data_IF_306976321126
#
_entry.id   IF_306976321126
#
_cell.length_a   1.000
_cell.length_b   1.000
_cell.length_c   1.000
_cell.angle_alpha   90.00
_cell.angle_beta   90.00
_cell.angle_gamma   90.00
#
_symmetry.space_group_name_H-M   'P 1'
#
loop_
_entity.id
_entity.type
_entity.pdbx_description
1 polymer ?
#
# COMPACT_ATOMS: atom_id res chain seq x y z
N UNK A 1 22.69 -2.65 46.48
CA UNK A 1 22.48 -2.32 44.85
C UNK A 1 20.74 -2.89 44.55
N UNK A 2 20.26 -3.87 46.25
CA UNK A 2 18.78 -4.18 45.55
C UNK A 2 17.71 -3.11 45.40
N UNK A 3 17.95 -2.14 46.30
CA UNK A 3 16.86 -1.11 46.48
C UNK A 3 16.01 0.11 45.78
N UNK A 4 17.05 0.04 44.41
CA UNK A 4 16.78 0.61 43.71
C UNK A 4 16.17 0.34 42.34
N UNK A 5 16.11 -1.05 42.31
CA UNK A 5 15.27 -2.35 41.20
C UNK A 5 13.65 -1.92 41.70
N UNK A 6 13.35 -2.12 42.47
CA UNK A 6 12.01 -2.22 43.04
C UNK A 6 11.16 -0.71 42.66
N UNK A 7 12.30 0.11 42.38
CA UNK A 7 11.17 1.57 42.20
C UNK A 7 11.03 1.63 40.66
N UNK A 8 11.32 0.90 39.64
CA UNK A 8 11.29 0.79 37.89
C UNK A 8 10.55 -0.05 37.55
N UNK A 9 10.23 -1.25 38.83
CA UNK A 9 9.38 -2.22 38.05
C UNK A 9 7.59 -1.33 38.89
N UNK A 10 7.47 -1.26 38.41
CA UNK A 10 5.74 -0.96 38.74
C UNK A 10 4.97 -2.25 39.29
N UNK A 11 4.25 -2.29 39.90
CA UNK A 11 3.58 -2.98 40.85
C UNK A 11 3.35 -4.98 39.97
N UNK A 12 3.18 -5.69 40.58
CA UNK A 12 2.94 -6.87 40.09
C UNK A 12 1.59 -6.90 39.22
N UNK A 13 1.54 -7.14 37.84
CA UNK A 13 0.26 -7.08 37.34
C UNK A 13 -1.27 -7.76 37.83
N UNK A 14 -0.90 -8.51 38.75
CA UNK A 14 -1.63 -9.05 39.51
C UNK A 14 -2.25 -7.85 40.84
N UNK A 15 -1.79 -7.27 40.71
CA UNK A 15 -2.81 -6.02 42.32
C UNK A 15 -3.29 -5.27 41.60
N UNK A 16 -2.96 -4.79 39.79
CA UNK A 16 -3.71 -3.99 39.01
C UNK A 16 -5.08 -4.57 38.99
N UNK A 17 -5.23 -5.84 38.74
CA UNK A 17 -6.37 -6.41 38.48
C UNK A 17 -7.68 -5.96 39.29
N UNK A 18 -7.60 -6.20 40.91
CA UNK A 18 -8.62 -6.14 41.84
C UNK A 18 -9.32 -5.32 41.92
N UNK A 19 -8.94 -4.03 41.44
CA UNK A 19 -9.50 -2.44 41.65
C UNK A 19 -10.45 -1.78 40.83
N UNK A 20 -10.51 -2.88 39.43
CA UNK A 20 -11.33 -2.07 38.23
C UNK A 20 -12.43 -3.06 38.21
N UNK A 21 -13.69 -3.07 38.92
CA UNK A 21 -15.29 -4.14 38.98
C UNK A 21 -15.32 -3.93 37.28
N UNK A 22 -14.98 -5.18 36.61
CA UNK A 22 -15.97 -5.33 35.49
C UNK A 22 -14.84 -4.81 34.08
N UNK A 23 -13.77 -4.94 33.96
CA UNK A 23 -12.47 -4.99 32.85
C UNK A 23 -12.44 -6.68 32.46
N UNK A 24 -12.87 -7.17 31.39
CA UNK A 24 -12.30 -7.97 31.05
C UNK A 24 -10.84 -7.88 30.82
N UNK A 25 -9.99 -8.44 31.30
CA UNK A 25 -8.57 -8.77 31.77
C UNK A 25 -8.36 -9.36 30.55
N UNK A 26 -7.94 -8.68 29.53
CA UNK A 26 -7.38 -9.59 27.84
C UNK A 26 -6.22 -9.43 28.20
N UNK A 27 -6.30 -11.17 27.82
CA UNK A 27 -5.06 -11.79 28.08
C UNK A 27 -4.07 -11.68 27.15
N UNK A 28 -2.61 -11.75 27.39
CA UNK A 28 -1.79 -11.38 26.51
C UNK A 28 -1.75 -12.24 25.15
N UNK A 29 -1.80 -11.53 23.97
CA UNK A 29 -1.31 -11.95 22.54
C UNK A 29 0.43 -12.38 23.06
N UNK A 30 0.62 -13.80 22.13
CA UNK A 30 2.14 -13.97 21.59
C UNK A 30 2.15 -14.01 20.30
N UNK A 31 3.33 -12.78 20.04
CA UNK A 31 3.68 -12.86 18.16
C UNK A 31 2.69 -11.46 17.86
N UNK A 32 3.80 -10.59 17.81
CA UNK A 32 2.88 -9.37 16.71
C UNK A 32 3.73 -8.80 15.81
N UNK A 33 3.08 -8.43 14.99
CA UNK A 33 3.54 -8.00 14.20
C UNK A 33 3.38 -6.17 13.92
N UNK A 34 4.14 -5.36 13.20
CA UNK A 34 4.79 -3.58 13.32
C UNK A 34 3.58 -3.41 12.27
N UNK A 35 2.65 -2.24 13.07
CA UNK A 35 1.42 -1.85 13.24
C UNK A 35 1.56 -1.50 11.49
N UNK A 36 2.22 -0.90 10.70
CA UNK A 36 2.65 -0.47 9.48
C UNK A 36 2.87 -1.33 8.50
N UNK A 37 2.42 -2.72 8.68
CA UNK A 37 2.56 -4.26 7.91
C UNK A 37 1.10 -3.92 7.80
N UNK A 38 0.65 -4.06 5.89
CA UNK A 38 -0.32 -3.80 5.36
C UNK A 38 -1.18 -5.61 5.30
N UNK A 39 -2.25 -5.33 5.30
CA UNK A 39 -3.18 -6.17 5.40
C UNK A 39 -4.28 -5.92 3.88
N UNK A 40 -4.86 -6.98 3.70
CA UNK A 40 -6.32 -6.67 2.74
C UNK A 40 -7.05 -7.05 3.67
N UNK A 41 -8.32 -6.64 4.08
CA UNK A 41 -9.27 -6.62 4.86
C UNK A 41 -10.79 -6.34 4.36
N UNK A 42 -11.96 -6.84 5.01
CA UNK A 42 -13.21 -6.18 4.31
C UNK A 42 -13.53 -6.39 5.77
N UNK A 43 -14.04 -4.81 6.15
CA UNK A 43 -15.06 -4.30 7.21
C UNK A 43 -16.36 -3.94 6.96
N UNK A 44 -17.33 -4.88 7.29
CA UNK A 44 -18.77 -4.27 7.52
C UNK A 44 -19.70 -4.30 5.75
N UNK A 45 -18.75 -5.52 4.72
CA UNK A 45 -18.30 -5.65 3.69
C UNK A 45 -17.87 -4.84 3.00
N UNK A 46 -16.86 -3.95 3.35
CA UNK A 46 -16.28 -3.06 2.48
C UNK A 46 -14.55 -3.70 2.20
N UNK A 47 -14.67 -3.73 1.07
CA UNK A 47 -12.73 -4.06 1.01
C UNK A 47 -12.01 -2.91 1.06
N UNK A 48 -10.53 -2.70 1.34
CA UNK A 48 -9.54 -1.83 1.62
C UNK A 48 -8.55 -2.97 2.07
N UNK A 49 -7.32 -2.00 1.61
CA UNK A 49 -5.61 -2.79 2.25
C UNK A 49 -5.69 -1.37 3.32
N UNK A 50 -5.03 -1.79 4.19
CA UNK A 50 -4.52 -1.44 4.99
C UNK A 50 -3.48 -1.56 6.26
N UNK A 51 -2.84 -0.97 7.12
CA UNK A 51 -2.17 -1.01 7.73
C UNK A 51 -2.74 -1.66 9.07
N UNK A 52 -2.49 -2.66 9.57
CA UNK A 52 -2.68 -3.28 10.84
C UNK A 52 -2.98 -2.57 11.40
N UNK A 53 -2.25 -1.38 12.41
CA UNK A 53 -2.56 -0.77 13.13
C UNK A 53 -4.04 0.43 12.81
N UNK A 54 -4.28 0.55 11.41
CA UNK A 54 -5.32 1.64 11.19
C UNK A 54 -6.50 0.87 11.23
N UNK A 55 -6.72 -0.97 10.57
CA UNK A 55 -7.15 -1.49 11.01
C UNK A 55 -7.80 -2.15 12.15
N UNK A 56 -7.03 -2.22 13.50
CA UNK A 56 -7.12 -2.36 15.20
C UNK A 56 -8.10 -0.52 15.55
N UNK A 57 -7.69 0.37 14.97
CA UNK A 57 -7.90 1.13 15.30
C UNK A 57 -9.71 1.29 14.97
N UNK A 58 -10.00 1.07 13.22
CA UNK A 58 -11.32 1.26 12.59
C UNK A 58 -12.24 0.29 13.73
N UNK A 59 -11.74 -1.08 13.75
CA UNK A 59 -12.58 -1.96 14.69
C UNK A 59 -12.58 -1.46 15.65
N UNK A 60 -11.77 -0.95 16.71
CA UNK A 60 -12.24 -0.49 18.26
C UNK A 60 -13.06 0.42 17.56
N UNK A 61 -12.79 1.76 17.01
CA UNK A 61 -14.30 2.80 17.05
C UNK A 61 -15.37 2.45 16.57
N UNK A 62 -15.75 1.42 15.57
CA UNK A 62 -16.70 1.07 15.38
C UNK A 62 -17.38 0.39 16.33
N UNK A 63 -16.42 -0.78 17.06
CA UNK A 63 -17.10 -1.77 18.39
C UNK A 63 -17.62 -0.66 19.16
N UNK A 64 -16.55 0.44 19.90
CA UNK A 64 -17.57 1.47 20.70
C UNK A 64 -18.56 2.08 20.10
N UNK A 65 -18.59 2.40 19.01
CA UNK A 65 -19.86 2.87 18.07
C UNK A 65 -21.37 1.88 18.10
N UNK A 66 -20.87 0.86 18.40
CA UNK A 66 -21.89 -0.54 18.20
C UNK A 66 -22.04 -0.61 16.55
N UNK A 67 -21.37 -0.17 15.56
CA UNK A 67 -21.43 0.05 14.58
C UNK A 67 -20.42 -1.17 13.94
N UNK A 68 -19.94 -2.21 14.16
CA UNK A 68 -18.82 -3.17 13.69
C UNK A 68 -20.19 -4.27 13.76
N UNK A 69 -20.12 -4.65 12.26
CA UNK A 69 -20.91 -5.94 12.29
C UNK A 69 -20.19 -7.03 11.85
N UNK A 70 -19.36 -7.20 11.20
CA UNK A 70 -17.86 -7.97 10.70
C UNK A 70 -16.87 -7.28 10.63
N UNK A 71 -15.46 -8.12 10.78
CA UNK A 71 -14.55 -8.08 9.80
C UNK A 71 -13.64 -9.20 9.29
N UNK A 72 -12.88 -9.47 8.96
CA UNK A 72 -12.29 -9.77 8.23
C UNK A 72 -11.12 -10.04 7.70
N UNK A 73 -9.89 -10.53 7.42
CA UNK A 73 -8.66 -10.21 6.66
C UNK A 73 -8.45 -11.46 5.74
N UNK A 74 -7.73 -10.94 4.78
CA UNK A 74 -7.17 -12.33 3.54
C UNK A 74 -6.17 -13.20 4.34
N UNK A 75 -6.34 -14.39 3.91
CA UNK A 75 -5.11 -15.67 3.93
C UNK A 75 -5.30 -16.11 2.55
N UNK A 76 -3.74 -16.32 1.95
CA UNK A 76 -3.82 -16.57 0.48
C UNK A 76 -3.45 -18.03 0.56
N UNK A 77 -3.22 -19.00 1.66
CA UNK A 77 -3.32 -20.03 1.49
C UNK A 77 -4.75 -20.32 1.59
N UNK A 78 -5.50 -20.20 2.51
CA UNK A 78 -7.06 -20.39 1.94
C UNK A 78 -8.15 -19.85 0.39
N UNK A 79 -7.05 -18.70 0.50
CA UNK A 79 -7.91 -18.13 -0.50
C UNK A 79 -8.85 -17.23 -0.21
N UNK A 80 -9.00 -16.91 0.76
CA UNK A 80 -10.56 -16.61 1.94
C UNK A 80 -10.16 -15.27 2.49
N UNK A 81 -11.15 -14.51 2.70
CA UNK A 81 -11.36 -13.32 3.55
C UNK A 81 -12.19 -14.58 5.04
N UNK A 82 -10.64 -14.62 5.94
CA UNK A 82 -11.19 -15.40 7.52
C UNK A 82 -11.55 -13.97 8.48
N UNK A 83 -12.87 -14.56 9.30
CA UNK A 83 -13.44 -13.70 9.94
C UNK A 83 -11.94 -12.98 11.62
N UNK A 84 -12.08 -12.02 11.63
CA UNK A 84 -11.12 -11.22 12.42
C UNK A 84 -11.64 -11.80 13.93
N UNK A 85 -11.58 -13.19 14.91
CA UNK A 85 -11.98 -12.83 15.63
C UNK A 85 -11.59 -11.55 16.97
N UNK A 86 -10.22 -10.87 17.18
CA UNK A 86 -9.83 -10.34 18.30
C UNK A 86 -8.66 -9.45 16.88
N UNK A 87 -8.42 -8.32 17.67
CA UNK A 87 -7.58 -7.38 17.49
C UNK A 87 -7.19 -6.87 18.32
N UNK A 88 -5.56 -6.34 19.11
CA UNK A 88 -5.27 -5.69 19.65
C UNK A 88 -3.94 -4.83 19.55
N UNK A 89 -3.93 -3.67 19.39
CA UNK A 89 -3.03 -2.48 18.91
C UNK A 89 -2.09 -2.24 20.27
N UNK A 90 -2.21 -2.42 21.47
CA UNK A 90 -1.75 -2.13 22.57
C UNK A 90 -0.72 -3.57 22.89
N UNK A 91 -0.54 -4.59 22.04
CA UNK A 91 0.71 -5.95 22.72
C UNK A 91 1.87 -4.98 22.83
N UNK A 92 2.26 -4.61 23.91
CA UNK A 92 3.62 -4.52 24.44
C UNK A 92 4.15 -5.39 25.45
N UNK A 93 3.89 -6.51 24.18
CA UNK A 93 5.09 -8.17 24.76
C UNK A 93 6.17 -7.61 24.95
N UNK A 94 6.21 -7.28 26.23
CA UNK A 94 7.58 -7.47 27.17
C UNK A 94 9.23 -7.39 25.90
N UNK A 95 10.11 -6.82 26.86
CA UNK A 95 11.51 -7.32 25.81
C UNK A 95 11.56 -8.33 24.76
N UNK A 96 10.58 -8.33 23.81
CA UNK A 96 10.95 -9.54 22.47
C UNK A 96 11.57 -8.83 21.45
N UNK A 97 12.54 -9.74 20.88
CA UNK A 97 13.27 -9.47 19.88
C UNK A 97 12.69 -8.66 18.52
N UNK A 98 12.46 -8.17 17.59
CA UNK A 98 12.14 -8.12 16.63
C UNK A 98 12.58 -8.67 15.29
N UNK A 99 11.95 -8.97 14.13
CA UNK A 99 12.50 -9.69 12.68
C UNK A 99 12.05 -8.76 11.73
N UNK A 100 12.65 -7.90 11.26
CA UNK A 100 12.63 -7.95 9.51
C UNK A 100 13.08 -9.25 8.72
N UNK A 101 12.51 -9.76 8.37
CA UNK A 101 12.26 -10.80 7.24
C UNK A 101 12.29 -9.88 5.96
N UNK A 102 13.11 -10.54 4.87
CA UNK A 102 13.22 -9.84 3.18
C UNK A 102 13.33 -10.88 2.87
N UNK A 103 12.74 -10.88 1.08
CA UNK A 103 12.55 -12.33 0.75
C UNK A 103 13.13 -11.76 -0.98
N UNK A 104 13.67 -12.61 -1.79
CA UNK A 104 14.02 -12.60 -2.89
C UNK A 104 12.78 -11.78 -4.08
N UNK A 105 11.60 -11.65 -3.78
CA UNK A 105 10.27 -11.11 -4.25
C UNK A 105 10.00 -9.72 -3.65
N UNK A 106 11.38 -9.25 -2.96
CA UNK A 106 11.34 -7.82 -2.45
C UNK A 106 10.31 -7.38 -1.40
N UNK A 107 9.34 -8.61 -0.78
CA UNK A 107 8.37 -8.18 0.13
C UNK A 107 9.69 -8.73 1.34
N UNK A 108 9.06 -7.54 2.20
CA UNK A 108 9.27 -7.86 3.54
C UNK A 108 8.72 -7.67 4.78
N UNK A 109 8.57 -8.37 5.91
CA UNK A 109 8.04 -8.45 7.27
C UNK A 109 8.62 -7.96 8.39
N UNK A 110 7.93 -7.46 9.42
CA UNK A 110 8.81 -6.92 10.55
C UNK A 110 7.64 -7.51 11.75
N UNK A 111 8.45 -8.46 12.19
CA UNK A 111 7.52 -9.60 13.73
C UNK A 111 8.27 -9.46 14.50
N UNK A 112 7.59 -10.40 15.78
CA UNK A 112 8.21 -10.06 16.71
C UNK A 112 9.06 -11.84 16.45
N UNK A 113 10.11 -11.74 17.45
CA UNK A 113 11.11 -13.15 17.60
C UNK A 113 10.08 -14.83 17.67
N UNK A 114 8.75 -14.42 18.29
CA UNK A 114 8.43 -15.81 18.59
C UNK A 114 7.07 -15.83 17.27
N UNK A 115 6.93 -14.92 16.54
CA UNK A 115 5.76 -15.45 15.84
C UNK A 115 6.07 -16.21 14.66
N UNK A 116 5.19 -17.03 14.41
CA UNK A 116 4.85 -18.13 13.03
C UNK A 116 4.89 -17.57 11.72
N UNK A 117 5.77 -17.88 11.02
CA UNK A 117 5.97 -17.97 9.23
C UNK A 117 5.57 -19.05 8.40
N UNK A 118 4.71 -18.79 7.71
CA UNK A 118 4.14 -20.43 6.84
C UNK A 118 5.66 -20.68 5.77
N UNK A 119 6.12 -21.60 5.69
CA UNK A 119 7.49 -22.02 5.46
C UNK A 119 6.82 -23.05 4.35
N UNK A 120 7.50 -23.25 2.87
CA UNK A 120 7.04 -24.43 2.14
C UNK A 120 8.33 -25.09 2.32
N UNK A 121 8.29 -26.56 2.77
CA UNK A 121 9.12 -27.35 2.48
C UNK A 121 8.69 -28.03 0.95
N UNK A 122 9.36 -28.89 0.51
CA UNK A 122 9.37 -29.42 -0.75
C UNK A 122 8.76 -30.04 -1.45
N UNK A 123 7.43 -29.37 -1.66
CA UNK A 123 5.84 -30.42 -2.27
C UNK A 123 5.51 -30.87 -1.24
N UNK A 124 5.70 -30.07 0.10
CA UNK A 124 4.90 -30.93 0.84
C UNK A 124 4.07 -29.96 1.72
N UNK A 125 3.04 -30.20 2.53
CA UNK A 125 2.73 -28.94 3.25
C UNK A 125 3.18 -28.36 4.00
N UNK A 126 2.41 -26.65 4.19
CA UNK A 126 3.32 -25.44 5.16
C UNK A 126 3.87 -25.84 6.34
N UNK A 127 4.59 -25.79 6.68
CA UNK A 127 5.62 -26.01 8.25
C UNK A 127 5.66 -24.58 8.52
N UNK A 128 5.61 -24.49 9.98
CA UNK A 128 5.70 -23.08 10.60
C UNK A 128 6.79 -23.04 11.41
N UNK A 129 7.58 -21.65 11.12
CA UNK A 129 8.67 -21.67 11.27
C UNK A 129 8.96 -20.39 12.19
N UNK A 130 8.98 -20.07 13.23
CA UNK A 130 9.50 -19.05 14.23
C UNK A 130 10.38 -17.88 13.32
N UNK A 131 9.96 -16.75 13.39
CA UNK A 131 10.93 -15.50 13.02
C UNK A 131 12.63 -15.98 13.35
N UNK A 132 12.39 -16.00 14.82
CA UNK A 132 13.74 -16.43 15.40
C UNK A 132 14.73 -17.57 14.93
N UNK A 133 14.13 -18.60 14.26
CA UNK A 133 14.78 -20.00 13.68
C UNK A 133 14.53 -19.71 11.95
N UNK A 134 13.76 -18.80 11.59
CA UNK A 134 14.21 -18.81 10.24
C UNK A 134 15.85 -18.62 9.30
N UNK A 135 15.92 -19.43 8.53
CA UNK A 135 17.31 -19.53 7.48
C UNK A 135 17.23 -18.29 6.14
N UNK A 136 18.02 -18.08 5.86
CA UNK A 136 18.48 -17.82 3.95
C UNK A 136 18.61 -18.69 3.74
N UNK A 137 17.12 -18.59 2.90
CA UNK A 137 16.76 -19.59 1.98
C UNK A 137 15.73 -20.34 2.02
N UNK A 138 15.28 -20.45 3.27
CA UNK A 138 13.73 -20.53 3.40
C UNK A 138 12.28 -19.81 2.60
N UNK A 139 11.39 -20.98 1.76
CA UNK A 139 10.31 -20.34 1.03
C UNK A 139 9.16 -20.38 1.55
N UNK A 140 9.01 -19.07 1.57
CA UNK A 140 7.93 -18.75 2.32
C UNK A 140 6.69 -19.00 1.97
N UNK A 141 5.00 -18.94 1.74
CA UNK A 141 4.44 -18.84 1.32
C UNK A 141 3.76 -17.70 1.51
N UNK A 142 3.73 -17.38 -0.64
CA UNK A 142 3.34 -15.83 -0.84
C UNK A 142 2.38 -15.48 -1.57
N UNK A 143 1.35 -14.26 -1.55
CA UNK A 143 0.52 -14.14 -2.22
C UNK A 143 0.97 -13.49 -3.46
N UNK A 144 0.16 -14.72 -4.66
CA UNK A 144 0.59 -14.36 -6.31
C UNK A 144 -0.17 -13.82 -6.91
N UNK A 145 -1.39 -12.87 -5.94
CA UNK A 145 -3.02 -12.37 -6.67
C UNK A 145 -3.59 -13.16 -7.47
N UNK A 146 -3.09 -14.10 -8.11
CA UNK A 146 -3.89 -14.61 -9.34
C UNK A 146 -5.28 -15.47 -8.70
N UNK A 147 -5.63 -15.72 -7.89
CA UNK A 147 -6.95 -16.31 -7.15
C UNK A 147 -7.86 -15.83 -6.89
N UNK A 148 -7.91 -14.13 -6.43
CA UNK A 148 -8.89 -13.47 -6.07
C UNK A 148 -10.07 -12.70 -7.06
N UNK A 149 -9.76 -13.07 -8.17
CA UNK A 149 -10.90 -12.68 -9.21
C UNK A 149 -12.14 -12.94 -9.11
N UNK A 150 -12.48 -13.74 -8.19
CA UNK A 150 -13.83 -14.47 -7.66
C UNK A 150 -14.48 -13.69 -6.60
N UNK A 151 -13.26 -13.94 -5.59
CA UNK A 151 -13.88 -13.20 -4.37
C UNK A 151 -13.98 -11.44 -3.99
N UNK A 152 -13.04 -11.05 -5.22
CA UNK A 152 -13.51 -9.25 -5.30
C UNK A 152 -15.06 -9.15 -6.51
N UNK A 153 -15.09 -9.91 -6.68
CA UNK A 153 -16.14 -9.71 -8.13
C UNK A 153 -17.71 -9.59 -6.87
N UNK A 154 -17.77 -9.24 -5.35
CA UNK A 154 -19.10 -9.28 -4.87
C UNK A 154 -19.54 -7.86 -5.62
N UNK A 155 -20.75 -7.41 -6.26
CA UNK A 155 -21.08 -6.47 -6.85
C UNK A 155 -21.46 -5.41 -5.62
N UNK A 156 -20.00 -4.21 -5.14
CA UNK A 156 -20.01 -3.69 -4.13
C UNK A 156 -20.89 -2.66 -5.01
N UNK A 157 -22.24 -1.97 -4.81
CA UNK A 157 -22.27 -0.40 -5.26
C UNK A 157 -21.07 0.07 -4.93
N UNK A 158 -21.04 0.67 -6.73
CA UNK A 158 -19.92 2.37 -6.36
C UNK A 158 -20.04 3.26 -5.07
N UNK A 159 -18.90 2.54 -4.37
CA UNK A 159 -19.03 3.63 -3.24
C UNK A 159 -18.58 5.16 -3.59
N UNK A 160 -19.88 5.94 -3.54
CA UNK A 160 -19.91 6.84 -4.07
C UNK A 160 -19.38 8.70 -2.82
N UNK A 161 -18.42 9.11 -3.31
CA UNK A 161 -17.42 9.96 -2.29
C UNK A 161 -18.62 10.99 -2.30
N UNK A 162 -19.29 12.13 -1.29
CA UNK A 162 -20.26 12.65 -1.74
C UNK A 162 -19.26 14.08 -2.37
N UNK A 163 -20.04 14.26 -3.71
CA UNK A 163 -19.07 15.84 -4.17
C UNK A 163 -18.64 14.71 -5.61
N UNK A 164 -18.08 13.68 -5.55
CA UNK A 164 -17.57 12.97 -6.93
C UNK A 164 -18.06 13.00 -8.36
N UNK A 165 -17.54 13.73 -9.25
CA UNK A 165 -17.52 13.74 -10.46
C UNK A 165 -18.33 12.24 -11.05
N UNK A 166 -19.38 12.50 -12.38
CA UNK A 166 -19.27 11.24 -13.07
C UNK A 166 -18.17 11.22 -14.21
N UNK A 167 -17.08 12.30 -13.81
CA UNK A 167 -16.46 12.20 -15.36
C UNK A 167 -14.99 11.68 -14.75
N UNK A 168 -14.13 11.07 -15.65
CA UNK A 168 -12.76 10.00 -15.60
C UNK A 168 -11.85 10.88 -15.25
N UNK A 169 -12.06 12.24 -15.92
CA UNK A 169 -10.38 13.14 -15.49
C UNK A 169 -10.65 13.33 -14.33
N UNK A 170 -11.50 13.36 -13.06
CA UNK A 170 -11.55 13.73 -11.69
C UNK A 170 -10.43 12.89 -10.74
N UNK A 171 -10.83 11.54 -11.26
CA UNK A 171 -9.86 9.90 -10.58
C UNK A 171 -8.71 9.95 -11.00
N UNK A 172 -7.97 10.44 -12.32
CA UNK A 172 -6.77 10.74 -12.37
C UNK A 172 -5.95 11.72 -11.55
N UNK A 173 -6.62 13.33 -11.62
CA UNK A 173 -6.35 13.71 -10.88
C UNK A 173 -6.20 13.49 -9.63
N UNK A 174 -7.05 13.00 -8.68
CA UNK A 174 -7.02 12.64 -7.60
C UNK A 174 -5.94 11.68 -7.41
N UNK A 175 -5.67 10.78 -8.42
CA UNK A 175 -4.30 9.36 -8.41
C UNK A 175 -2.93 10.38 -8.27
N UNK A 176 -2.44 11.78 -8.95
CA UNK A 176 -1.49 12.10 -9.36
C UNK A 176 -1.37 12.89 -7.96
N UNK A 177 -2.72 13.58 -7.17
CA UNK A 177 -2.61 13.90 -5.86
C UNK A 177 -1.75 12.73 -5.07
N UNK A 178 -2.07 11.75 -5.55
CA UNK A 178 -1.69 10.76 -4.03
C UNK A 178 0.04 11.50 -3.95
N UNK A 179 0.59 11.02 -4.61
CA UNK A 179 2.11 11.04 -4.55
C UNK A 179 2.61 12.91 -4.74
N UNK A 180 2.33 13.43 -5.46
CA UNK A 180 3.31 14.20 -6.09
C UNK A 180 2.01 16.20 -5.17
N UNK A 181 1.00 16.03 -5.03
CA UNK A 181 0.43 16.80 -4.69
C UNK A 181 0.61 17.16 -3.20
N UNK A 182 0.66 18.81 -2.83
CA UNK A 182 0.45 18.76 -1.33
C UNK A 182 -0.70 20.00 -1.20
N UNK A 183 -1.38 19.91 0.02
CA UNK A 183 -1.80 20.93 0.41
C UNK A 183 -2.12 21.15 1.74
N UNK A 184 -2.43 22.91 2.34
CA UNK A 184 -1.89 23.64 3.38
C UNK A 184 -2.66 24.63 3.41
N UNK A 185 -3.37 24.88 4.18
CA UNK A 185 -4.41 25.92 4.65
C UNK A 185 -5.32 26.21 3.71
N UNK A 186 -6.07 25.35 3.26
CA UNK A 186 -6.70 24.77 2.00
C UNK A 186 -6.25 25.20 0.78
N UNK A 187 -5.26 25.68 0.44
CA UNK A 187 -4.49 25.72 -0.80
C UNK A 187 -3.82 24.76 -1.21
N UNK A 188 -4.07 23.86 -2.11
CA UNK A 188 -3.21 23.00 -2.95
C UNK A 188 -2.10 23.13 -3.95
N UNK A 189 -1.19 22.34 -4.32
CA UNK A 189 -0.12 22.80 -5.26
C UNK A 189 0.51 20.82 -5.71
N UNK A 190 0.76 21.16 -6.95
CA UNK A 190 1.35 19.89 -7.43
C UNK A 190 2.43 20.61 -8.40
N UNK A 191 3.72 19.25 -9.03
CA UNK A 191 4.65 20.00 -9.81
C UNK A 191 4.53 19.19 -10.63
N UNK A 192 5.10 19.48 -12.00
CA UNK A 192 5.16 18.93 -13.15
C UNK A 192 6.86 18.88 -13.43
N UNK A 193 7.41 17.91 -14.43
CA UNK A 193 8.32 18.21 -14.79
C UNK A 193 8.50 19.21 -16.38
N UNK A 194 9.31 20.04 -16.09
CA UNK A 194 9.27 20.55 -17.44
C UNK A 194 9.82 19.70 -18.90
N UNK A 195 8.71 20.01 -19.82
CA UNK A 195 8.39 19.00 -20.87
C UNK A 195 7.16 18.19 -20.96
N UNK A 196 6.37 18.55 -19.42
CA UNK A 196 4.97 17.91 -19.12
C UNK A 196 3.92 19.23 -19.24
N UNK A 197 4.17 20.36 -19.92
CA UNK A 197 3.22 21.45 -20.10
C UNK A 197 1.67 20.83 -20.01
N UNK A 198 1.63 19.92 -21.24
CA UNK A 198 0.49 19.29 -21.18
C UNK A 198 0.00 18.57 -20.56
N UNK A 199 0.63 17.81 -19.74
CA UNK A 199 -0.25 17.31 -18.45
C UNK A 199 -0.99 18.46 -17.46
N UNK A 200 -0.37 19.73 -17.64
CA UNK A 200 -0.38 20.68 -16.80
C UNK A 200 -1.67 21.56 -17.07
N UNK A 201 -1.49 21.29 -18.22
CA UNK A 201 -2.89 22.33 -19.39
C UNK A 201 -3.85 21.15 -19.13
N UNK A 202 -3.92 19.58 -19.17
CA UNK A 202 -4.77 18.88 -18.38
C UNK A 202 -5.44 18.81 -17.33
N UNK A 203 -4.46 18.93 -16.67
CA UNK A 203 -5.33 18.97 -15.55
C UNK A 203 -5.77 20.86 -15.21
N UNK A 204 -5.36 21.60 -15.55
CA UNK A 204 -6.37 22.50 -15.55
C UNK A 204 -7.65 22.22 -16.22
N UNK A 205 -7.43 21.78 -17.50
CA UNK A 205 -9.34 21.93 -18.05
C UNK A 205 -9.81 20.94 -17.17
N UNK A 206 -9.48 19.82 -16.62
CA UNK A 206 -10.29 18.76 -15.53
C UNK A 206 -10.63 19.24 -14.22
N UNK A 207 -10.09 19.86 -13.76
CA UNK A 207 -10.11 21.28 -12.57
C UNK A 207 -11.01 21.91 -12.69
N UNK A 208 -11.25 22.73 -14.03
CA UNK A 208 -12.09 23.84 -14.75
C UNK A 208 -13.56 23.31 -15.03
N UNK A 209 -13.12 21.96 -15.66
CA UNK A 209 -14.47 20.79 -15.77
C UNK A 209 -15.25 20.79 -14.79
N UNK A 210 -14.77 20.47 -13.69
CA UNK A 210 -15.31 20.09 -12.35
C UNK A 210 -15.59 21.73 -11.55
N UNK A 211 -15.11 22.36 -12.08
CA UNK A 211 -15.54 24.00 -11.05
C UNK A 211 -15.09 24.11 -10.00
N UNK A 212 -13.75 23.39 -10.07
CA UNK A 212 -12.65 23.77 -9.56
C UNK A 212 -12.19 24.74 -9.02
N UNK A 213 -11.69 25.65 -10.42
CA UNK A 213 -11.12 26.61 -10.83
C UNK A 213 -12.01 27.21 -11.85
N UNK A 214 -12.25 28.63 -12.31
CA UNK A 214 -12.74 29.47 -12.92
C UNK A 214 -11.51 30.07 -14.21
N UNK A 215 -12.22 31.22 -14.58
CA UNK A 215 -11.26 31.90 -16.16
C UNK A 215 -11.35 33.09 -15.24
N UNK A 216 -11.48 33.19 -13.72
CA UNK A 216 -10.73 34.45 -13.04
C UNK A 216 -9.65 34.46 -12.79
N UNK A 217 -8.44 35.61 -13.02
CA UNK A 217 -7.35 35.14 -12.94
C UNK A 217 -7.27 35.25 -11.30
N UNK A 218 -6.39 34.76 -10.96
CA UNK A 218 -5.86 34.29 -9.79
C UNK A 218 -6.25 32.82 -8.90
N UNK A 219 -7.53 32.54 -9.34
CA UNK A 219 -7.48 31.11 -8.79
C UNK A 219 -6.46 29.77 -9.16
N UNK A 220 -5.27 30.04 -10.24
CA UNK A 220 -4.32 29.35 -10.50
C UNK A 220 -2.97 30.07 -10.49
N UNK A 221 -1.65 29.65 -9.98
CA UNK A 221 -0.40 30.14 -10.32
C UNK A 221 0.61 29.29 -10.66
N UNK A 222 1.17 29.45 -11.92
CA UNK A 222 1.86 28.74 -12.48
C UNK A 222 3.17 29.44 -12.25
N UNK A 223 4.46 28.47 -11.61
CA UNK A 223 5.58 29.29 -11.23
C UNK A 223 6.74 27.91 -11.62
N UNK A 224 7.34 28.68 -12.64
CA UNK A 224 8.59 28.08 -12.74
C UNK A 224 9.76 28.10 -11.99
N UNK A 225 10.75 27.30 -11.36
CA UNK A 225 11.13 26.80 -10.57
C UNK A 225 12.95 25.75 -10.72
N UNK A 226 13.52 26.45 -11.13
CA UNK A 226 14.82 25.64 -11.49
C UNK A 226 15.93 25.22 -10.32
N UNK A 227 15.67 23.71 -10.08
CA UNK A 227 16.89 23.59 -8.89
C UNK A 227 18.02 23.07 -9.61
N UNK A 228 18.51 23.55 -10.51
CA UNK A 228 19.69 23.50 -11.21
C UNK A 228 20.05 22.12 -11.84
N UNK A 229 21.08 21.57 -10.91
CA UNK A 229 21.39 20.20 -11.19
C UNK A 229 20.09 19.12 -11.21
N UNK A 230 19.05 19.11 -10.02
CA UNK A 230 18.00 18.11 -9.64
C UNK A 230 16.78 18.59 -11.05
N UNK A 231 16.80 19.52 -11.83
CA UNK A 231 16.02 19.99 -12.97
C UNK A 231 15.28 21.08 -12.90
N UNK A 232 14.22 21.31 -13.68
CA UNK A 232 13.44 22.59 -14.01
C UNK A 232 11.94 21.86 -13.70
N UNK A 233 11.51 22.51 -13.36
CA UNK A 233 10.07 22.16 -12.46
C UNK A 233 9.06 23.21 -12.79
N UNK A 234 7.72 23.06 -12.86
CA UNK A 234 6.25 23.99 -13.25
C UNK A 234 5.52 23.49 -11.57
N UNK A 235 5.30 24.15 -11.44
CA UNK A 235 4.77 24.25 -9.53
C UNK A 235 3.19 25.12 -10.35
N UNK A 236 2.21 24.02 -10.33
CA UNK A 236 0.30 24.42 -10.11
C UNK A 236 0.29 24.90 -8.70
N UNK A 237 0.08 26.15 -8.57
CA UNK A 237 -0.64 26.25 -7.22
C UNK A 237 -2.25 26.70 -7.19
N UNK A 238 -3.36 26.19 -6.43
CA UNK A 238 -4.77 26.64 -6.52
C UNK A 238 -4.89 27.22 -4.93
N UNK A 239 -5.19 28.67 -5.26
CA UNK A 239 -5.56 29.16 -4.20
C UNK A 239 -6.52 28.56 -3.34
N UNK A 240 -6.47 28.35 -1.79
CA UNK A 240 -7.65 28.64 -1.36
C UNK A 240 -9.29 28.62 -1.19
N UNK A 241 -9.47 29.84 -2.05
CA UNK A 241 -11.34 30.02 -2.50
C UNK A 241 -11.58 28.71 -3.81
N UNK A 242 -10.81 28.20 -4.46
CA UNK A 242 -11.15 26.91 -4.62
C UNK A 242 -11.53 25.82 -4.28
N UNK A 243 -11.33 25.56 -3.18
CA UNK A 243 -12.05 24.48 -2.11
C UNK A 243 -11.32 23.23 -2.41
N UNK A 244 -10.50 23.24 -3.91
CA UNK A 244 -9.96 22.40 -4.07
C UNK A 244 -8.85 21.43 -3.33
N UNK A 245 -8.67 22.46 -2.03
CA UNK A 245 -7.41 21.43 -1.23
C UNK A 245 -7.93 20.87 -0.24
N UNK A 246 -9.63 21.92 0.59
CA UNK A 246 -10.43 20.95 1.68
C UNK A 246 -11.09 20.01 1.04
N UNK A 247 -11.22 19.88 -0.45
CA UNK A 247 -11.90 18.48 -1.41
C UNK A 247 -10.59 17.40 -0.96
N UNK A 248 -9.34 17.93 -1.20
CA UNK A 248 -8.67 16.78 -1.17
C UNK A 248 -7.54 16.09 0.08
N UNK A 249 -7.92 17.53 1.50
CA UNK A 249 -7.98 17.23 2.52
C UNK A 249 -9.02 16.12 2.70
N UNK A 250 -10.17 16.15 2.66
CA UNK A 250 -11.06 15.69 2.99
C UNK A 250 -11.43 14.32 2.48
N UNK A 251 -10.95 14.01 1.39
CA UNK A 251 -10.86 12.78 0.62
C UNK A 251 -9.58 12.04 1.13
N UNK A 252 -8.09 12.60 1.02
CA UNK A 252 -7.10 12.09 1.46
C UNK A 252 -7.27 11.98 3.51
N UNK A 253 -8.04 12.18 4.09
CA UNK A 253 -8.18 12.22 5.44
C UNK A 253 -6.84 13.13 5.98
N UNK A 254 -6.31 14.22 5.74
CA UNK A 254 -5.15 14.26 6.75
C UNK A 254 -4.33 15.39 5.30
N UNK A 255 -3.93 16.35 6.22
CA UNK A 255 -2.38 17.59 5.37
C UNK A 255 -1.73 17.07 5.10
N UNK A 256 -0.59 15.95 5.81
CA UNK A 256 0.60 16.01 5.50
C UNK A 256 0.88 15.30 4.11
N UNK A 257 1.72 14.94 3.99
CA UNK A 257 1.98 14.12 2.01
C UNK A 257 2.18 12.49 2.91
N UNK A 258 3.14 12.85 4.00
CA UNK A 258 3.99 11.23 4.23
C UNK A 258 2.60 10.49 5.13
N UNK A 259 1.39 11.24 5.42
CA UNK A 259 0.69 10.40 6.74
C UNK A 259 -0.40 10.06 5.53
N UNK A 260 -0.68 10.60 4.32
CA UNK A 260 -1.31 10.00 3.13
C UNK A 260 -1.40 8.79 2.99
N UNK A 261 -3.08 8.04 2.63
CA UNK A 261 -3.34 6.71 2.56
C UNK A 261 -4.14 7.27 1.52
N UNK A 262 -4.58 6.24 0.45
CA UNK A 262 -5.65 5.46 -0.15
C UNK A 262 -7.11 5.71 0.58
N UNK A 263 -8.18 6.57 0.36
CA UNK A 263 -9.41 6.12 1.06
C UNK A 263 -9.84 4.94 0.29
N UNK A 264 -10.45 4.24 1.58
CA UNK A 264 -11.62 3.29 1.63
C UNK A 264 -12.19 3.26 0.20
N UNK A 265 -12.80 4.43 -0.12
CA UNK A 265 -13.56 4.29 -0.86
C UNK A 265 -13.35 3.85 -2.46
N UNK A 266 -12.31 3.91 -2.93
CA UNK A 266 -11.14 3.74 -4.15
C UNK A 266 -10.73 2.46 -4.32
N UNK A 267 -11.00 1.74 -3.11
CA UNK A 267 -10.91 0.01 -3.44
C UNK A 267 -11.87 -0.44 -4.06
N UNK A 268 -13.31 0.45 -3.35
CA UNK A 268 -14.89 0.00 -4.07
C UNK A 268 -15.57 0.85 -5.23
N UNK A 269 -14.62 1.36 -5.62
CA UNK A 269 -14.74 1.49 -7.42
C UNK A 269 -15.02 0.42 -8.51
N UNK A 270 -15.08 1.42 -9.38
CA UNK A 270 -15.45 0.02 -10.71
C UNK A 270 -14.17 0.29 -10.90
N UNK A 271 -14.19 -0.93 -11.90
CA UNK A 271 -12.46 -1.16 -12.42
C UNK A 271 -12.03 0.15 -13.38
N UNK A 272 -12.77 0.65 -14.73
CA UNK A 272 -12.36 1.91 -15.06
C UNK A 272 -12.21 3.11 -14.63
N UNK A 273 -12.62 3.51 -12.85
CA UNK A 273 -12.15 4.01 -11.85
C UNK A 273 -11.05 4.11 -11.65
N UNK A 274 -11.00 2.51 -10.86
CA UNK A 274 -9.56 2.17 -10.44
C UNK A 274 -8.33 3.03 -11.43
N UNK A 275 -8.56 2.09 -12.34
CA UNK A 275 -7.73 2.56 -13.39
C UNK A 275 -7.31 3.57 -14.02
N UNK A 276 -8.17 4.63 -13.73
CA UNK A 276 -8.01 6.03 -14.23
C UNK A 276 -7.38 6.36 -12.97
N UNK A 277 -7.26 6.55 -11.39
CA UNK A 277 -6.78 6.82 -10.34
C UNK A 277 -5.49 6.05 -10.57
N UNK A 278 -5.33 4.83 -11.20
CA UNK A 278 -3.74 4.42 -10.81
C UNK A 278 -3.10 5.18 -12.08
N UNK A 279 -3.91 5.26 -13.05
CA UNK A 279 -3.40 6.51 -14.09
C UNK A 279 -2.34 7.59 -13.65
N UNK A 280 -3.25 7.91 -12.95
CA UNK A 280 -2.53 9.55 -12.34
C UNK A 280 -1.71 9.45 -11.48
N UNK A 281 -1.77 8.22 -10.69
CA UNK A 281 -0.20 8.03 -10.16
C UNK A 281 0.94 7.35 -10.66
N UNK A 282 0.64 6.93 -12.01
CA UNK A 282 1.48 6.55 -13.01
C UNK A 282 2.56 7.61 -13.56
N UNK A 283 1.44 8.45 -14.06
CA UNK A 283 1.87 9.60 -14.74
C UNK A 283 2.31 10.43 -13.63
N UNK A 284 2.25 10.76 -12.23
CA UNK A 284 3.24 11.56 -11.32
C UNK A 284 4.17 11.24 -10.96
N UNK A 285 4.31 9.55 -11.12
CA UNK A 285 5.77 8.60 -10.54
C UNK A 285 5.72 7.23 -11.04
N UNK A 286 5.60 6.78 -12.10
CA UNK A 286 5.72 5.96 -12.87
C UNK A 286 6.98 6.17 -14.23
N UNK A 287 7.98 4.47 -14.00
CA UNK A 287 9.26 5.08 -14.93
C UNK A 287 8.95 3.49 -15.49
N UNK A 288 9.50 3.29 -16.81
CA UNK A 288 8.61 1.95 -17.45
C UNK A 288 10.75 1.46 -17.90
N UNK A 289 11.17 0.62 -17.39
CA UNK A 289 12.42 0.17 -17.51
C UNK A 289 12.16 -0.98 -18.34
N UNK A 290 13.12 -0.82 -19.40
CA UNK A 290 13.77 -2.16 -20.65
C UNK A 290 13.98 -2.97 -19.82
N UNK A 291 14.03 -4.95 -19.28
CA UNK A 291 14.05 -5.47 -18.78
C UNK A 291 15.02 -7.09 -20.08
N UNK A 292 15.90 -7.42 -19.73
CA UNK A 292 16.28 -8.74 -20.35
C UNK A 292 14.82 -9.70 -21.03
N UNK A 293 14.20 -9.78 -20.08
CA UNK A 293 12.44 -10.46 -20.70
C UNK A 293 11.20 -9.60 -20.61
N UNK A 294 11.30 -8.18 -21.07
CA UNK A 294 9.87 -7.45 -21.19
C UNK A 294 10.30 -6.58 -20.58
N UNK A 295 8.96 -5.38 -20.27
CA UNK A 295 9.23 -4.45 -19.72
C UNK A 295 8.27 -4.27 -18.18
N UNK A 296 8.79 -3.26 -17.49
CA UNK A 296 8.97 -3.19 -15.77
C UNK A 296 8.39 -1.72 -15.37
N UNK A 297 7.36 -1.63 -14.99
CA UNK A 297 6.58 -0.55 -14.59
C UNK A 297 7.11 -0.44 -12.84
N UNK A 298 7.68 0.46 -12.61
CA UNK A 298 7.89 1.15 -10.98
C UNK A 298 7.34 1.90 -10.72
N UNK A 299 6.85 2.30 -9.52
CA UNK A 299 6.29 3.22 -8.78
C UNK A 299 7.05 3.25 -7.45
N UNK A 300 7.83 4.47 -6.96
CA UNK A 300 8.74 4.83 -5.99
C UNK A 300 8.22 6.10 -5.26
N UNK A 301 8.04 5.39 -4.21
CA UNK A 301 7.12 6.54 -3.05
C UNK A 301 7.66 6.11 -1.83
N UNK A 302 8.02 6.75 -0.85
CA UNK A 302 8.60 7.17 0.70
C UNK A 302 7.64 6.31 1.61
N UNK A 303 6.11 6.94 1.81
CA UNK A 303 5.18 6.10 2.20
C UNK A 303 5.06 4.42 1.94
N UNK A 304 5.49 3.69 2.90
CA UNK A 304 5.17 2.06 2.64
C UNK A 304 3.37 1.82 2.70
N UNK A 305 2.84 2.53 3.32
CA UNK A 305 1.20 1.90 3.21
C UNK A 305 0.91 2.36 2.39
N UNK A 306 1.24 3.88 1.57
CA UNK A 306 0.81 4.26 0.10
C UNK A 306 1.09 3.10 -0.74
N UNK A 307 2.08 2.69 -0.77
CA UNK A 307 3.10 1.77 -1.78
C UNK A 307 1.94 0.50 -1.77
N UNK A 308 2.44 -0.04 -0.64
CA UNK A 308 1.19 -1.51 -0.52
C UNK A 308 -0.09 -1.11 -1.33
N UNK A 309 -1.13 0.23 -0.56
CA UNK A 309 -2.06 -0.16 -1.16
C UNK A 309 -2.20 0.59 -2.50
N UNK A 310 -1.75 1.10 -3.52
CA UNK A 310 -1.17 0.56 -4.81
C UNK A 310 -1.18 -0.56 -4.60
N UNK A 311 -0.21 -1.95 -4.41
CA UNK A 311 -0.51 -2.96 -4.75
C UNK A 311 -1.86 -3.44 -5.02
N UNK A 312 -2.33 -3.39 -3.38
CA UNK A 312 -3.35 -3.97 -3.11
C UNK A 312 -4.70 -3.64 -4.54
N UNK A 313 -4.87 -2.16 -5.04
CA UNK A 313 -5.33 -1.72 -5.74
C UNK A 313 -4.95 -2.59 -7.60
N UNK A 314 -3.99 -2.62 -7.88
CA UNK A 314 -2.86 -3.59 -8.89
C UNK A 314 -3.67 -4.94 -8.57
N UNK A 315 -3.23 -5.87 -7.34
CA UNK A 315 -4.02 -6.88 -7.01
C UNK A 315 -5.45 -7.13 -7.56
N UNK A 316 -5.99 -6.26 -7.13
CA UNK A 316 -7.60 -5.93 -7.23
C UNK A 316 -8.41 -5.94 -8.64
N UNK A 317 -7.28 -5.36 -9.38
CA UNK A 317 -7.41 -5.33 -11.10
C UNK A 317 -6.74 -6.75 -11.81
N UNK A 318 -6.32 -7.85 -11.06
CA UNK A 318 -5.54 -8.91 -11.51
C UNK A 318 -4.40 -8.57 -12.11
N UNK A 319 -3.17 -7.85 -11.40
CA UNK A 319 -2.03 -7.71 -11.80
C UNK A 319 -1.37 -8.30 -10.72
N UNK A 320 0.07 -8.85 -10.96
CA UNK A 320 1.00 -9.41 -9.93
C UNK A 320 2.12 -8.11 -9.94
N UNK A 321 1.97 -7.78 -8.41
CA UNK A 321 3.08 -6.39 -8.39
C UNK A 321 3.62 -7.26 -7.19
N UNK A 322 5.57 -6.56 -7.23
CA UNK A 322 6.31 -6.48 -5.95
C UNK A 322 6.42 -5.48 -5.32
N UNK A 323 6.30 -5.44 -3.77
CA UNK A 323 6.76 -4.04 -2.98
C UNK A 323 8.11 -4.82 -2.60
N UNK A 324 9.66 -4.08 -3.01
CA UNK A 324 10.70 -3.78 -2.17
C UNK A 324 10.64 -2.32 -1.28
N UNK A 325 11.16 -2.87 -0.15
CA UNK A 325 11.67 -1.51 0.62
C UNK A 325 13.33 -1.63 0.44
N UNK A 326 13.83 -0.38 0.08
CA UNK A 326 15.26 0.27 -0.06
C UNK A 326 15.43 1.31 1.07
N UNK A 327 16.60 1.50 1.47
CA UNK A 327 17.25 1.68 2.43
C UNK A 327 17.87 3.14 1.72
N UNK A 328 17.54 4.33 1.54
CA UNK A 328 17.53 5.59 1.42
C UNK A 328 18.98 6.56 2.00
N UNK A 329 20.18 6.31 2.18
CA UNK A 329 21.73 7.09 2.83
C UNK A 329 21.08 8.17 3.26
N UNK A 330 20.60 9.11 1.73
CA UNK A 330 20.47 10.39 1.85
C UNK A 330 19.30 11.31 2.63
N UNK A 331 18.62 10.11 2.93
CA UNK A 331 17.03 10.18 3.68
C UNK A 331 17.28 9.55 5.24
N UNK A 332 18.23 8.85 5.46
CA UNK A 332 18.26 7.85 6.61
C UNK A 332 17.12 7.09 6.73
N UNK A 333 16.95 6.44 5.54
CA UNK A 333 15.03 5.71 6.06
C UNK A 333 14.68 5.22 4.48
N UNK A 334 13.77 4.65 4.33
CA UNK A 334 13.03 3.62 4.05
C UNK A 334 12.64 4.08 2.57
N UNK A 335 12.71 3.94 1.39
CA UNK A 335 11.92 3.95 0.50
C UNK A 335 11.62 2.46 -0.17
N UNK A 336 10.30 2.71 -0.50
CA UNK A 336 9.80 1.72 -1.38
C UNK A 336 9.46 1.93 -2.97
N UNK A 337 9.94 0.57 -3.25
CA UNK A 337 9.96 0.54 -4.72
C UNK A 337 8.59 -0.41 -5.15
N UNK A 338 7.54 -0.04 -5.74
CA UNK A 338 6.61 -1.22 -6.14
C UNK A 338 7.21 -1.40 -8.13
N UNK A 339 7.05 -3.02 -8.05
CA UNK A 339 7.16 -3.00 -9.63
C UNK A 339 5.85 -3.97 -10.13
N UNK A 340 5.16 -3.76 -11.76
CA UNK A 340 4.17 -4.11 -11.85
C UNK A 340 4.73 -4.33 -13.37
N UNK A 341 4.05 -5.67 -14.34
CA UNK A 341 4.35 -5.48 -15.69
C UNK A 341 3.10 -4.98 -16.16
N UNK A 342 3.75 -3.74 -16.99
CA UNK A 342 2.57 -2.88 -17.83
C UNK A 342 2.00 -3.33 -19.11
N UNK A 343 0.43 -3.35 -19.30
CA UNK A 343 -0.06 -3.58 -20.39
C UNK A 343 -0.71 -2.29 -20.72
N UNK A 344 -1.89 -2.49 -22.00
CA UNK A 344 -2.74 -1.75 -22.55
C UNK A 344 -3.23 -1.13 -21.27
N UNK A 345 -4.12 -2.34 -20.78
CA UNK A 345 -5.12 -2.23 -19.91
C UNK A 345 -5.15 -1.31 -19.27
N UNK A 346 -3.67 -1.38 -18.29
CA UNK A 346 -3.28 -0.47 -17.15
C UNK A 346 -3.17 0.72 -17.48
N UNK A 347 -2.35 0.53 -18.45
CA UNK A 347 -2.00 2.06 -19.21
C UNK A 347 -3.09 3.10 -20.03
N UNK A 348 -4.47 2.31 -20.43
CA UNK A 348 -5.42 2.84 -21.06
C UNK A 348 -6.01 4.16 -20.86
N UNK A 349 -5.64 4.91 -19.22
CA UNK A 349 -6.03 6.30 -18.80
C UNK A 349 -4.69 7.08 -18.58
N UNK A 350 -3.85 6.37 -18.83
CA UNK A 350 -2.59 7.27 -18.53
C UNK A 350 -2.09 8.21 -19.70
N UNK A 351 -1.69 9.63 -18.91
CA UNK A 351 -1.60 10.47 -20.48
C UNK A 351 0.06 10.48 -20.75
N UNK A 352 0.72 9.68 -19.84
CA UNK A 352 2.09 9.45 -20.66
C UNK A 352 2.23 7.84 -21.89
N UNK A 353 0.84 6.88 -21.36
CA UNK A 353 0.45 5.74 -22.08
C UNK A 353 1.30 5.15 -22.99
N UNK A 354 1.19 5.34 -24.05
CA UNK A 354 2.00 4.83 -25.14
C UNK A 354 3.17 4.46 -25.07
N UNK A 355 3.53 6.02 -24.27
CA UNK A 355 4.67 6.63 -24.88
C UNK A 355 5.62 6.39 -23.52
N UNK A 356 5.33 5.54 -22.70
CA UNK A 356 6.13 5.28 -21.46
C UNK A 356 6.22 3.35 -21.68
N UNK A 357 5.33 2.81 -23.02
CA UNK A 357 5.94 1.70 -23.29
C UNK A 357 7.01 1.63 -24.54
N UNK A 358 7.01 2.49 -24.76
CA UNK A 358 8.12 2.56 -26.37
C UNK A 358 9.54 3.41 -25.82
N UNK A 359 9.60 4.22 -25.13
CA UNK A 359 10.61 4.69 -24.59
C UNK A 359 11.70 4.16 -24.09
N UNK A 360 11.20 3.14 -23.97
CA UNK A 360 12.57 1.97 -23.18
C UNK A 360 13.23 1.86 -24.82
N UNK A 361 12.39 1.46 -25.66
CA UNK A 361 12.72 1.01 -27.17
C UNK A 361 13.18 2.14 -28.21
N UNK A 362 13.32 3.35 -27.80
CA UNK A 362 13.70 4.44 -28.59
C UNK A 362 15.12 4.41 -29.12
N UNK A 363 15.57 4.11 -28.24
CA UNK A 363 17.39 3.87 -28.68
C UNK A 363 17.41 2.87 -29.92
N UNK A 364 16.35 1.70 -30.01
CA UNK A 364 16.65 0.72 -30.79
C UNK A 364 15.53 1.16 -31.59
N UNK A 365 14.98 1.69 -31.95
CA UNK A 365 13.53 2.28 -32.73
C UNK A 365 13.61 3.05 -34.06
N UNK A 366 15.11 3.09 -34.59
CA UNK A 366 15.45 3.49 -35.46
C UNK A 366 14.29 3.18 -36.86
N UNK A 367 13.25 2.07 -36.58
CA UNK A 367 12.80 1.21 -37.50
C UNK A 367 11.43 0.85 -37.46
N UNK A 368 10.96 1.35 -35.85
CA UNK A 368 9.82 0.74 -35.35
C UNK A 368 8.42 1.53 -35.88
N UNK A 369 7.20 1.18 -36.90
CA UNK A 369 6.47 1.74 -37.11
C UNK A 369 4.81 0.91 -36.81
N UNK A 370 3.87 1.47 -35.69
CA UNK A 370 2.64 0.80 -35.90
C UNK A 370 2.18 -0.05 -35.65
N UNK A 371 1.06 -0.80 -35.75
CA UNK A 371 1.20 -1.87 -35.07
C UNK A 371 1.35 -3.63 -34.83
N UNK A 372 2.20 -3.42 -35.67
CA UNK A 372 2.91 -5.18 -35.16
C UNK A 372 4.04 -4.64 -33.94
N UNK A 373 4.29 -3.46 -33.45
CA UNK A 373 4.91 -3.06 -32.13
C UNK A 373 4.27 -3.68 -31.03
N UNK A 374 2.62 -3.48 -31.32
CA UNK A 374 1.75 -3.65 -29.86
C UNK A 374 1.71 -5.07 -29.76
N UNK A 375 1.92 -5.96 -30.61
CA UNK A 375 1.99 -7.48 -29.98
C UNK A 375 3.47 -8.13 -29.44
N UNK A 376 4.48 -7.16 -30.55
CA UNK A 376 5.32 -7.50 -29.66
C UNK A 376 5.97 -7.29 -27.77
N UNK A 377 4.94 -5.58 -27.83
CA UNK A 377 4.94 -5.87 -26.34
C UNK A 377 4.19 -6.76 -25.39
N UNK A 378 2.90 -7.17 -25.76
CA UNK A 378 2.38 -7.49 -25.95
C UNK A 378 3.17 -9.36 -25.09
N UNK A 379 3.96 -9.60 -26.30
CA UNK A 379 4.78 -11.12 -26.24
C UNK A 379 5.50 -10.64 -24.62
N UNK A 380 6.46 -9.94 -25.11
CA UNK A 380 7.56 -9.82 -24.12
C UNK A 380 6.49 -9.44 -22.57
N UNK A 381 5.93 -8.56 -22.42
CA UNK A 381 4.97 -8.60 -21.17
C UNK A 381 4.67 -10.32 -20.84
N UNK A 382 4.48 -10.74 -21.51
CA UNK A 382 4.03 -12.53 -21.57
C UNK A 382 5.03 -13.16 -20.87
N UNK A 383 5.88 -13.17 -21.44
CA UNK A 383 7.56 -13.54 -20.81
C UNK A 383 7.35 -13.62 -19.43
N UNK A 384 7.64 -11.82 -18.98
CA UNK A 384 7.75 -11.19 -17.89
C UNK A 384 6.94 -11.91 -16.83
N UNK A 385 5.41 -12.02 -17.01
CA UNK A 385 4.72 -12.98 -16.49
C UNK A 385 4.92 -13.83 -15.55
N UNK A 386 5.20 -14.67 -16.86
CA UNK A 386 5.47 -16.42 -16.34
C UNK A 386 6.65 -16.47 -15.19
N UNK A 387 7.65 -15.62 -14.98
CA UNK A 387 8.95 -15.78 -14.19
C UNK A 387 8.85 -14.93 -12.52
N UNK A 388 7.20 -13.74 -12.40
CA UNK A 388 6.88 -13.63 -11.65
C UNK A 388 6.02 -14.86 -10.90
N UNK A 389 5.13 -15.90 -11.22
CA UNK A 389 4.63 -16.40 -10.58
C UNK A 389 4.93 -17.94 -9.55
N UNK A 390 5.58 -17.41 -8.75
CA UNK A 390 5.81 -18.56 -8.02
C UNK A 390 5.01 -18.62 -6.80
N UNK A 391 4.54 -19.62 -6.38
CA UNK A 391 3.65 -19.37 -4.89
C UNK A 391 4.52 -19.36 -3.56
N UNK A 392 6.10 -19.27 -3.74
CA UNK A 392 6.91 -19.19 -2.59
C UNK A 392 7.77 -17.82 -2.65
N UNK A 393 8.25 -17.42 -2.19
CA UNK A 393 9.52 -16.63 -1.54
C UNK A 393 10.49 -16.50 -1.03
N UNK A 394 11.61 -17.00 -1.56
CA UNK A 394 13.33 -16.93 -0.50
C UNK A 394 13.74 -15.58 0.21
N UNK A 395 13.41 -16.32 1.78
CA UNK A 395 14.39 -15.54 2.11
C UNK A 395 15.60 -15.45 1.91
N UNK A 396 15.78 -14.06 2.16
CA UNK A 396 17.22 -13.31 1.29
C UNK A 396 17.92 -12.47 2.52
N UNK A 397 17.36 -12.06 3.29
CA UNK A 397 18.19 -11.25 4.83
C UNK A 397 17.08 -11.48 5.72
N UNK A 398 17.98 -11.69 6.72
CA UNK A 398 16.93 -11.50 8.49
C UNK A 398 17.64 -10.76 9.82
N UNK A 399 17.13 -9.23 9.53
CA UNK A 399 17.57 -8.58 10.54
C UNK A 399 16.91 -8.73 12.02
N UNK A 400 17.59 -8.99 13.41
CA UNK A 400 17.14 -8.91 14.51
C UNK A 400 17.76 -7.33 14.70
N UNK A 401 17.00 -6.67 15.39
CA UNK A 401 16.92 -5.03 16.14
C UNK A 401 15.97 -5.25 17.71
N UNK A 402 16.34 -4.42 18.63
CA UNK A 402 15.85 -4.55 19.89
C UNK A 402 15.41 -3.05 19.84
N UNK A 403 14.04 -2.73 18.91
CA UNK A 403 13.40 -1.91 18.74
C UNK A 403 12.12 -2.12 19.02
N UNK A 404 11.39 -1.24 20.27
CA UNK A 404 10.48 -1.33 20.97
C UNK A 404 8.90 -0.24 19.93
N UNK A 405 8.95 -0.69 18.16
CA UNK A 405 7.99 -0.83 17.83
C UNK A 405 6.99 -1.39 18.25
N UNK A 406 5.99 -0.18 18.33
CA UNK A 406 4.23 -0.47 18.30
C UNK A 406 3.73 -2.35 17.87
N UNK A 407 3.03 -3.41 18.06
CA UNK A 407 2.68 -4.35 17.40
C UNK A 407 1.71 -4.95 17.56
N UNK A 408 0.79 -5.08 16.52
CA UNK A 408 -0.23 -5.27 16.83
C UNK A 408 -1.05 -7.17 16.76
N UNK A 409 -1.12 -7.44 17.87
CA UNK A 409 -1.50 -8.98 18.04
C UNK A 409 -3.12 -9.01 17.27
N UNK A 410 -3.25 -9.96 16.37
CA UNK A 410 -4.74 -10.64 15.53
C UNK A 410 -4.84 -12.18 16.14
N UNK A 411 -6.18 -12.43 15.74
CA UNK A 411 -6.54 -13.69 15.56
C UNK A 411 -7.73 -13.97 14.73
N UNK A 412 -7.40 -14.92 14.03
CA UNK A 412 -8.45 -15.72 12.87
C UNK A 412 -9.38 -16.16 13.42
N UNK A 413 -10.01 -16.59 12.34
CA UNK A 413 -10.89 -17.71 12.31
C UNK A 413 -10.44 -18.99 11.82
N UNK A 414 -9.24 -18.67 10.80
CA UNK A 414 -8.55 -19.60 10.15
C UNK A 414 -7.18 -20.21 11.34
N UNK A 415 -6.78 -18.97 11.97
CA UNK A 415 -5.39 -19.54 12.25
C UNK A 415 -4.47 -18.82 11.96
N UNK A 416 -4.84 -18.08 10.66
CA UNK A 416 -3.54 -17.24 9.67
C UNK A 416 -4.12 -15.88 8.64
N UNK A 417 -2.99 -15.46 8.31
CA UNK A 417 -3.76 -14.34 7.81
C UNK A 417 -2.52 -14.01 6.71
N UNK A 418 -2.74 -13.09 5.45
CA UNK A 418 -1.70 -12.39 4.57
C UNK A 418 -1.16 -10.90 5.11
N UNK A 419 0.03 -10.79 5.47
CA UNK A 419 0.85 -9.67 5.57
C UNK A 419 1.50 -9.11 4.69
N UNK A 420 1.91 -8.17 4.15
CA UNK A 420 2.87 -7.44 3.74
C UNK A 420 2.94 -8.87 2.15
N UNK A 421 2.05 -9.33 1.46
CA UNK A 421 1.91 -10.52 0.83
C UNK A 421 2.55 -11.76 1.00
N UNK A 422 2.80 -12.01 2.33
CA UNK A 422 3.27 -13.31 2.90
C UNK A 422 2.08 -13.80 4.22
N UNK A 423 2.28 -14.97 3.50
CA UNK A 423 1.04 -15.90 4.80
C UNK A 423 2.13 -15.72 6.22
N UNK A 424 1.29 -15.72 7.56
CA UNK A 424 1.51 -16.07 8.57
C UNK A 424 0.73 -16.45 9.45
N UNK A 425 1.26 -17.51 10.42
CA UNK A 425 0.22 -17.22 11.64
C UNK A 425 -0.35 -16.56 12.32
N UNK A 426 -1.49 -16.41 12.50
CA UNK A 426 -2.06 -15.40 13.72
C UNK A 426 -1.45 -15.70 15.12
N UNK A 427 -1.70 -15.08 16.34
CA UNK A 427 -1.31 -14.43 17.47
C UNK A 427 -1.87 -15.38 18.35
N UNK A 428 -1.54 -16.04 19.39
CA UNK A 428 -2.17 -16.80 20.58
C UNK A 428 -2.12 -16.25 21.65
N UNK A 429 -3.31 -16.65 22.59
CA UNK A 429 -2.93 -16.53 24.19
C UNK A 429 -1.99 -17.21 24.66
N UNK A 430 -1.33 -16.15 25.76
CA UNK A 430 -0.49 -16.74 26.76
C UNK A 430 -1.20 -18.04 27.36
N UNK A 431 -1.04 -19.35 27.15
CA UNK A 431 -1.87 -20.24 27.88
C UNK A 431 -0.82 -19.91 29.87
#
# INVERSE_FOLDING_TARGET
MEKHLETLTGRPIVELADTQMGATIEKPMVGGIDTNACVEAMVNGKYKVCSLGKLAKDIRDLKRKGKLIEARVYDCGTNRFEKVLEINDSATLGNISQYAVVTSGGRYIDVSSNKYLSVCEDGASDSLVRANRLSIGDKLVRDTGRHNRKAMSMKVKDAEFEGMSKFSGLYWVLGWFAFLGTYVGGSSATSFSRGEEGLLDKMCAILKQEGFISDIEGDTTVIDYDRGEKGKYLYLRLVASTGFGEFLKDFYGGELKDDRVIPDCVFNWSDSKRLSYLSGIIDSRGHVEKLTGGLRLSITGLNGVLVWQVWGLLKGLGYDASVYRIWRKERNGYGYNLYVIPDKRLLQYSQKGYALLIEPYMEDAKGIKGAEDSAKIEKLSGIAAKRMGADTCKVTKIISYDNHKLLVGIRTESGYLTVNGVRIRDCKYIE
#
